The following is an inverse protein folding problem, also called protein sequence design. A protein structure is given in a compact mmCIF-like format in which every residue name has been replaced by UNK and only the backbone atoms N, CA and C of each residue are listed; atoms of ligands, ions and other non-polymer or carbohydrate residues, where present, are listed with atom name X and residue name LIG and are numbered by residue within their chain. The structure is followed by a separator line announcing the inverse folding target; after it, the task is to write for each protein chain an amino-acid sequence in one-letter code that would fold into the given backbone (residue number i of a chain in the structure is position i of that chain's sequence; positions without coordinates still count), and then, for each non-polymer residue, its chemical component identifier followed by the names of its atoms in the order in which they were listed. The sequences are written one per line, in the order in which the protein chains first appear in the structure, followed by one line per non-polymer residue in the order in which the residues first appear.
data_IF_134007236849
#
_entry.id   IF_134007236849
#
_cell.length_a   1.000
_cell.length_b   1.000
_cell.length_c   1.000
_cell.angle_alpha   90.00
_cell.angle_beta   90.00
_cell.angle_gamma   90.00
#
_symmetry.space_group_name_H-M   'P 1'
#
loop_
_entity.id
_entity.type
_entity.pdbx_description
1 polymer ?
#
# COMPACT_ATOMS: atom_id res chain seq x y z
N UNK A 1 -6.69 37.78 -32.22
CA UNK A 1 -5.82 37.72 -31.04
C UNK A 1 -6.48 35.82 -30.75
N UNK A 2 -5.45 34.87 -30.81
CA UNK A 2 -5.60 33.78 -30.28
C UNK A 2 -5.94 33.59 -28.86
N UNK A 3 -6.92 32.73 -28.93
CA UNK A 3 -7.56 32.68 -27.21
C UNK A 3 -6.33 32.13 -26.52
N UNK A 4 -5.85 32.50 -25.77
CA UNK A 4 -4.87 31.65 -24.68
C UNK A 4 -5.45 30.23 -24.37
N UNK A 5 -4.91 29.47 -24.80
CA UNK A 5 -5.31 27.78 -24.24
C UNK A 5 -5.67 28.05 -22.69
N UNK A 6 -6.89 27.66 -22.02
CA UNK A 6 -7.18 27.35 -20.16
C UNK A 6 -6.53 26.55 -20.12
N UNK A 7 -5.28 26.38 -19.32
CA UNK A 7 -4.12 25.64 -18.46
C UNK A 7 -5.15 24.67 -18.01
N UNK A 8 -6.35 24.72 -17.75
CA UNK A 8 -7.43 23.85 -16.93
C UNK A 8 -7.65 22.63 -17.71
N UNK A 9 -7.60 22.59 -19.16
CA UNK A 9 -8.53 21.76 -19.96
C UNK A 9 -7.88 20.40 -20.00
N UNK A 10 -6.51 20.32 -19.41
CA UNK A 10 -6.02 19.02 -19.92
C UNK A 10 -5.56 18.21 -18.31
N UNK A 11 -6.36 18.32 -17.51
CA UNK A 11 -6.39 17.80 -16.37
C UNK A 11 -7.19 16.70 -16.19
N UNK A 12 -6.95 15.68 -15.95
CA UNK A 12 -7.82 14.86 -15.33
C UNK A 12 -8.66 15.06 -13.92
N UNK A 13 -9.89 15.13 -13.91
CA UNK A 13 -10.47 15.67 -13.02
C UNK A 13 -10.16 14.84 -11.39
N UNK A 14 -9.75 13.67 -11.27
CA UNK A 14 -9.06 13.13 -10.52
C UNK A 14 -7.58 13.09 -9.74
N UNK A 15 -7.12 14.33 -10.71
CA UNK A 15 -5.87 15.05 -10.11
C UNK A 15 -5.97 16.55 -9.28
N UNK A 16 -5.51 17.05 -7.74
CA UNK A 16 -5.02 18.12 -7.78
C UNK A 16 -3.48 18.39 -8.07
N UNK A 17 -3.41 19.48 -8.86
CA UNK A 17 -1.58 19.83 -8.65
C UNK A 17 -1.73 21.11 -7.76
N UNK A 18 -0.81 20.52 -6.79
CA UNK A 18 -0.70 22.05 -5.55
C UNK A 18 0.61 22.66 -5.55
N UNK A 19 1.28 23.17 -5.02
CA UNK A 19 2.75 23.74 -4.94
C UNK A 19 3.72 22.96 -5.28
N UNK A 20 4.76 23.66 -5.77
CA UNK A 20 5.73 22.65 -6.49
C UNK A 20 5.90 21.40 -6.56
N UNK A 21 5.10 21.41 -7.98
CA UNK A 21 4.63 20.25 -8.65
C UNK A 21 3.99 18.78 -7.68
N UNK A 22 3.98 19.23 -6.66
CA UNK A 22 2.78 17.71 -5.34
C UNK A 22 1.63 17.95 -6.58
N UNK A 23 1.67 16.59 -7.02
CA UNK A 23 0.03 16.26 -7.29
C UNK A 23 -0.83 15.37 -6.15
N UNK A 24 -2.28 15.60 -5.80
CA UNK A 24 -2.89 15.13 -4.75
C UNK A 24 -4.15 13.91 -5.75
N UNK A 25 -4.40 13.19 -5.59
CA UNK A 25 -5.43 12.39 -5.64
C UNK A 25 -6.80 12.72 -4.82
N UNK A 26 -7.63 13.45 -5.94
CA UNK A 26 -8.80 14.29 -5.14
C UNK A 26 -9.74 13.10 -5.55
N UNK A 27 -10.09 12.73 -6.56
CA UNK A 27 -11.02 11.73 -7.30
C UNK A 27 -11.19 10.65 -7.53
N UNK A 28 -11.39 10.02 -8.57
CA UNK A 28 -11.57 8.39 -8.80
C UNK A 28 -12.79 7.77 -7.95
N UNK A 29 -12.96 6.89 -8.42
CA UNK A 29 -14.24 5.67 -7.37
C UNK A 29 -14.52 6.04 -5.86
N UNK A 30 -13.68 6.65 -5.36
CA UNK A 30 -13.30 6.74 -4.01
C UNK A 30 -13.80 8.13 -3.68
N UNK A 31 -14.33 9.09 -4.45
CA UNK A 31 -14.45 10.66 -4.17
C UNK A 31 -13.58 10.92 -3.10
N UNK A 32 -11.83 11.04 -3.66
CA UNK A 32 -11.08 11.02 -2.49
C UNK A 32 -11.52 12.42 -1.94
N UNK A 33 -11.47 13.63 -2.30
CA UNK A 33 -11.49 14.90 -1.41
C UNK A 33 -13.15 14.95 -0.89
N UNK A 34 -13.87 14.31 -1.12
CA UNK A 34 -15.21 14.14 -0.23
C UNK A 34 -15.00 13.49 1.09
N UNK A 35 -13.98 12.71 1.53
CA UNK A 35 -13.53 12.03 2.27
C UNK A 35 -13.08 13.25 3.20
N UNK A 36 -12.51 14.55 2.96
CA UNK A 36 -11.81 15.34 3.90
C UNK A 36 -12.85 16.83 4.07
N UNK A 37 -13.81 16.49 3.32
CA UNK A 37 -14.79 17.42 3.53
C UNK A 37 -16.11 17.00 4.89
N UNK A 38 -16.68 18.20 5.09
CA UNK A 38 -17.67 17.96 6.01
C UNK A 38 -19.09 17.71 5.97
N UNK A 39 -19.64 16.09 6.16
CA UNK A 39 -19.09 15.45 7.09
C UNK A 39 -18.20 14.27 7.55
N UNK A 40 -17.53 14.31 6.00
CA UNK A 40 -16.52 13.30 5.80
C UNK A 40 -17.07 11.80 6.53
N UNK A 41 -16.22 10.77 6.71
CA UNK A 41 -16.74 9.62 7.18
C UNK A 41 -17.91 9.39 8.58
N UNK A 42 -19.14 9.06 8.22
CA UNK A 42 -20.36 9.22 8.71
C UNK A 42 -20.19 8.58 10.23
N UNK A 43 -20.56 8.60 11.30
CA UNK A 43 -20.88 7.82 12.67
C UNK A 43 -21.11 6.41 12.93
N UNK A 44 -22.45 6.05 11.72
CA UNK A 44 -22.64 4.83 11.43
C UNK A 44 -21.58 3.90 10.74
N UNK A 45 -20.56 4.35 9.96
CA UNK A 45 -19.85 3.67 9.42
C UNK A 45 -18.23 4.16 10.53
N UNK A 46 -17.99 4.71 11.07
CA UNK A 46 -17.17 4.70 11.87
C UNK A 46 -17.49 3.70 13.30
N UNK A 47 -18.30 3.51 13.62
CA UNK A 47 -18.96 2.27 14.53
C UNK A 47 -19.02 1.21 13.67
N UNK A 48 -19.51 1.05 12.72
CA UNK A 48 -18.81 -0.05 12.51
C UNK A 48 -17.62 -0.66 11.66
N UNK A 49 -16.85 -0.11 11.38
CA UNK A 49 -15.38 -0.20 11.51
C UNK A 49 -14.76 -0.56 12.78
N UNK A 50 -15.40 0.03 13.74
CA UNK A 50 -14.93 -0.16 15.81
C UNK A 50 -15.34 -1.78 15.42
N UNK A 51 -16.51 -2.15 15.60
CA UNK A 51 -17.03 -3.38 15.46
C UNK A 51 -16.35 -4.88 14.34
N UNK A 52 -15.70 -4.08 13.40
CA UNK A 52 -14.96 -4.83 12.70
C UNK A 52 -13.48 -4.98 12.99
N UNK A 53 -12.75 -4.52 13.67
CA UNK A 53 -11.72 -4.49 14.11
C UNK A 53 -11.69 -5.28 15.32
N UNK A 54 -12.66 -4.61 16.44
CA UNK A 54 -12.89 -5.70 17.33
C UNK A 54 -13.13 -7.32 16.97
N UNK A 55 -13.64 -7.26 15.95
CA UNK A 55 -14.37 -8.81 15.30
C UNK A 55 -12.80 -9.48 15.03
N UNK A 56 -12.07 -9.09 14.30
CA UNK A 56 -11.36 -9.23 13.75
C UNK A 56 -9.94 -9.47 15.23
N UNK A 57 -9.93 -8.87 16.22
CA UNK A 57 -9.17 -8.82 17.28
C UNK A 57 -9.03 -10.05 17.85
N UNK A 58 -10.50 -10.53 17.91
CA UNK A 58 -10.95 -11.30 18.58
C UNK A 58 -10.77 -13.28 18.11
N UNK A 59 -11.23 -13.00 16.95
CA UNK A 59 -10.88 -13.92 15.44
C UNK A 59 -9.42 -14.58 15.87
N UNK A 60 -8.94 -13.46 15.45
CA UNK A 60 -7.26 -13.81 15.32
C UNK A 60 -6.47 -14.05 16.86
N UNK A 61 -7.40 -14.10 17.94
CA UNK A 61 -6.66 -13.96 19.43
C UNK A 61 -7.31 -15.66 19.69
N UNK A 62 -8.67 -16.25 18.81
CA UNK A 62 -8.83 -17.77 18.85
C UNK A 62 -7.69 -18.36 17.82
N UNK A 63 -7.25 -18.00 16.92
CA UNK A 63 -6.31 -18.69 16.07
C UNK A 63 -5.08 -18.66 17.13
N UNK A 64 -5.04 -17.81 18.18
CA UNK A 64 -3.52 -17.60 18.75
C UNK A 64 -2.39 -16.54 18.25
N UNK A 65 -3.20 -15.98 17.07
CA UNK A 65 -2.75 -15.15 16.61
C UNK A 65 -2.81 -13.42 16.76
N UNK A 66 -1.30 -12.53 16.61
CA UNK A 66 -1.65 -11.26 16.85
C UNK A 66 -2.43 -10.41 15.67
N UNK A 67 -3.20 -9.67 16.18
CA UNK A 67 -4.14 -8.77 14.80
C UNK A 67 -3.45 -6.99 14.69
N UNK A 68 -2.95 -6.84 13.86
CA UNK A 68 -2.47 -5.62 13.85
C UNK A 68 -2.98 -4.94 12.93
N UNK A 69 -3.47 -3.54 12.71
CA UNK A 69 -4.36 -3.15 11.52
C UNK A 69 -3.50 -1.78 11.59
N UNK A 70 -3.29 -1.26 10.12
CA UNK A 70 -3.16 -0.01 10.05
C UNK A 70 -3.65 0.40 8.91
N UNK A 71 -3.65 2.13 8.79
CA UNK A 71 -4.46 3.09 7.68
C UNK A 71 -3.10 3.42 7.07
N UNK A 72 -2.94 3.14 5.45
CA UNK A 72 -1.85 4.05 4.80
C UNK A 72 -2.48 5.15 4.58
N UNK A 73 -1.49 6.35 5.22
CA UNK A 73 -2.21 7.94 4.86
C UNK A 73 -2.63 8.32 3.84
N UNK A 74 -3.26 8.83 3.45
CA UNK A 74 -3.21 9.41 1.72
C UNK A 74 -2.12 10.64 1.71
N UNK A 75 -1.41 11.14 0.60
CA UNK A 75 -0.27 12.40 0.70
C UNK A 75 -1.25 13.46 1.24
N UNK A 76 -2.48 13.70 0.60
CA UNK A 76 -3.73 14.97 1.23
C UNK A 76 -2.97 15.20 2.84
N UNK A 77 -3.38 13.90 3.57
CA UNK A 77 -3.07 14.21 5.10
C UNK A 77 -1.83 14.43 5.60
N UNK A 78 -0.43 14.17 4.76
CA UNK A 78 0.47 14.57 4.94
C UNK A 78 1.09 15.86 4.89
N UNK A 79 1.10 15.81 3.37
CA UNK A 79 1.37 16.86 2.59
C UNK A 79 0.40 17.64 2.42
N UNK A 80 -1.00 18.08 2.72
CA UNK A 80 -1.73 18.87 2.80
C UNK A 80 -1.46 20.22 2.33
N UNK A 81 -0.61 20.96 3.37
CA UNK A 81 0.27 21.85 3.04
C UNK A 81 0.14 22.61 1.44
N UNK A 82 0.87 21.49 0.93
CA UNK A 82 1.57 21.75 -0.45
C UNK A 82 0.30 21.79 -1.39
N UNK A 83 -1.38 21.67 -0.89
CA UNK A 83 -2.48 21.03 -1.74
C UNK A 83 -3.27 22.69 -2.18
N UNK A 84 -2.58 23.69 -2.43
CA UNK A 84 -2.79 24.82 -2.75
C UNK A 84 -3.73 24.97 -3.52
N UNK A 85 -4.97 26.40 -3.08
CA UNK A 85 -5.84 26.12 -3.87
C UNK A 85 -7.51 24.91 -3.74
N UNK A 86 -6.85 23.99 -3.04
CA UNK A 86 -7.79 23.01 -2.63
C UNK A 86 -8.52 22.98 -1.48
N UNK A 87 -9.76 23.24 -1.40
CA UNK A 87 -10.77 23.50 -0.33
C UNK A 87 -10.66 22.00 0.06
N UNK A 88 -10.29 21.94 1.57
CA UNK A 88 -10.98 20.87 2.08
C UNK A 88 -10.32 20.61 3.87
N UNK A 89 -10.93 20.06 4.82
CA UNK A 89 -10.43 20.19 6.23
C UNK A 89 -9.98 18.95 6.75
N UNK A 90 -8.30 19.60 7.02
CA UNK A 90 -7.28 18.56 7.41
C UNK A 90 -7.34 17.31 8.78
N UNK A 91 -8.24 18.21 9.39
CA UNK A 91 -9.20 17.67 10.64
C UNK A 91 -9.97 16.08 10.26
N UNK A 92 -10.40 16.33 9.18
CA UNK A 92 -11.37 15.49 8.43
C UNK A 92 -10.84 13.90 8.02
N UNK A 93 -9.77 14.34 7.86
CA UNK A 93 -8.78 12.76 7.52
C UNK A 93 -9.68 12.02 7.50
N UNK A 94 -9.69 10.71 7.23
CA UNK A 94 -10.54 9.56 7.61
C UNK A 94 -9.26 8.42 8.55
N UNK A 95 -8.18 8.51 8.60
CA UNK A 95 -7.64 8.20 8.85
C UNK A 95 -7.76 8.78 10.50
N UNK A 96 -7.56 9.79 10.72
CA UNK A 96 -7.96 10.79 12.14
C UNK A 96 -8.64 10.51 12.89
N UNK A 97 -10.01 10.67 12.11
CA UNK A 97 -11.39 10.12 12.52
C UNK A 97 -11.24 8.85 12.85
N UNK A 98 -10.70 7.31 12.26
CA UNK A 98 -11.01 6.80 12.54
C UNK A 98 -9.98 6.73 14.19
N UNK A 99 -9.02 6.64 14.48
CA UNK A 99 -8.27 6.90 15.23
C UNK A 99 -9.06 6.96 16.43
N UNK A 100 -9.14 8.56 16.58
CA UNK A 100 -9.68 9.15 17.48
C UNK A 100 -11.44 8.36 17.87
N UNK A 101 -12.14 7.30 16.83
CA UNK A 101 -13.07 6.60 17.03
C UNK A 101 -12.90 5.48 17.70
N UNK A 102 -11.58 4.81 17.67
CA UNK A 102 -11.53 3.66 18.08
C UNK A 102 -10.46 3.75 19.73
N UNK A 103 -9.98 5.35 20.06
CA UNK A 103 -9.81 5.33 21.45
C UNK A 103 -11.18 4.13 22.41
N UNK A 104 -10.24 3.51 23.41
CA UNK A 104 -11.23 2.79 24.63
C UNK A 104 -11.74 1.40 23.89
N UNK A 105 -11.73 1.15 22.69
CA UNK A 105 -12.21 0.00 22.07
C UNK A 105 -10.86 -1.34 22.09
N UNK A 106 -11.25 -2.39 22.15
CA UNK A 106 -10.32 -3.09 21.72
C UNK A 106 -9.96 -3.43 20.37
N UNK A 107 -9.87 -2.62 19.39
CA UNK A 107 -9.70 -2.18 18.01
C UNK A 107 -8.33 -1.18 17.94
N UNK A 108 -8.49 -0.34 19.53
CA UNK A 108 -7.09 0.59 19.56
C UNK A 108 -6.03 -0.11 19.77
N UNK A 109 -5.91 -1.04 20.45
CA UNK A 109 -4.71 -1.87 20.70
C UNK A 109 -4.20 -2.50 19.21
N UNK A 110 -4.74 -2.53 18.73
CA UNK A 110 -4.42 -3.63 17.36
C UNK A 110 -3.80 -2.34 16.11
N UNK A 111 -4.59 -1.04 16.62
CA UNK A 111 -4.67 0.28 15.48
C UNK A 111 -3.01 0.46 15.30
N UNK A 112 -2.38 1.03 14.25
CA UNK A 112 -1.28 1.06 14.35
C UNK A 112 -1.39 2.91 13.69
N UNK A 113 -1.21 4.16 14.67
CA UNK A 113 -1.36 5.76 14.07
C UNK A 113 -0.27 5.92 13.29
N UNK A 114 -0.45 5.61 11.96
CA UNK A 114 1.03 6.27 10.88
C UNK A 114 1.01 7.67 10.91
N UNK A 115 -0.54 8.09 11.14
CA UNK A 115 -0.63 9.71 10.66
C UNK A 115 0.64 10.73 11.49
N UNK A 116 0.34 9.76 12.92
CA UNK A 116 1.43 10.54 13.87
C UNK A 116 3.01 10.62 13.68
N UNK A 117 3.53 9.47 13.06
CA UNK A 117 4.62 8.64 12.74
C UNK A 117 5.41 9.59 11.12
N UNK A 118 3.94 9.88 10.86
CA UNK A 118 4.27 10.44 9.58
C UNK A 118 4.79 11.47 9.23
N UNK A 119 3.93 12.59 10.17
CA UNK A 119 3.95 14.12 10.87
C UNK A 119 5.30 14.28 11.09
N UNK A 120 5.65 13.36 12.14
CA UNK A 120 6.93 13.41 13.06
C UNK A 120 8.30 13.68 12.25
N UNK A 121 8.18 12.17 11.03
CA UNK A 121 8.95 12.71 9.65
C UNK A 121 8.92 13.21 8.55
N UNK A 122 8.03 14.54 8.32
CA UNK A 122 7.62 15.16 7.11
C UNK A 122 8.37 15.92 6.73
N UNK A 123 9.71 16.32 7.52
CA UNK A 123 10.58 17.44 7.31
C UNK A 123 11.90 17.24 7.09
N UNK A 124 11.43 15.91 6.55
CA UNK A 124 12.72 14.95 6.68
C UNK A 124 12.92 14.77 4.66
N UNK A 125 13.39 13.43 4.50
CA UNK A 125 13.57 12.75 3.01
C UNK A 125 12.05 12.79 2.65
N UNK A 126 11.14 13.05 1.64
CA UNK A 126 10.16 12.33 1.34
C UNK A 126 9.47 11.55 1.30
N UNK A 127 8.54 11.42 2.17
CA UNK A 127 7.44 9.99 2.48
C UNK A 127 6.92 9.99 1.43
N UNK A 128 6.44 10.79 0.41
CA UNK A 128 5.49 10.48 -0.98
C UNK A 128 6.46 10.69 -1.48
N UNK A 129 6.62 10.32 -3.23
CA UNK A 129 6.79 10.94 -4.53
C UNK A 129 5.82 12.00 -4.73
N UNK A 130 6.23 13.09 -5.77
CA UNK A 130 4.98 14.37 -6.07
C UNK A 130 4.17 13.88 -6.83
N UNK A 131 4.94 13.01 -7.79
CA UNK A 131 3.53 12.21 -9.07
C UNK A 131 3.31 11.01 -8.82
N UNK A 132 3.57 10.33 -7.63
CA UNK A 132 2.71 9.46 -7.33
C UNK A 132 1.73 9.22 -5.94
N UNK A 133 0.53 8.10 -5.75
CA UNK A 133 -0.08 8.80 -4.83
C UNK A 133 0.57 7.78 -3.44
N UNK A 134 1.23 6.78 -3.83
CA UNK A 134 2.05 5.81 -2.81
C UNK A 134 3.35 6.40 -2.40
N UNK A 135 3.46 5.87 -1.06
CA UNK A 135 4.44 5.86 -0.45
C UNK A 135 5.95 5.91 -0.99
N UNK A 136 7.29 6.49 -0.74
CA UNK A 136 8.58 6.14 -0.96
C UNK A 136 9.00 4.79 -0.27
N UNK A 137 10.21 4.57 -0.36
CA UNK A 137 10.99 3.50 0.45
C UNK A 137 11.05 4.06 2.00
N UNK A 138 11.53 5.34 1.91
CA UNK A 138 11.14 6.51 3.57
C UNK A 138 9.83 5.92 3.99
N UNK A 139 8.98 6.18 3.69
CA UNK A 139 7.42 6.58 4.13
C UNK A 139 6.96 4.65 4.21
N UNK A 140 7.96 3.69 3.60
CA UNK A 140 7.28 2.22 3.71
C UNK A 140 8.39 2.26 5.28
N UNK A 141 9.28 2.37 5.52
CA UNK A 141 10.22 2.07 6.37
C UNK A 141 9.58 2.46 7.83
N UNK A 142 9.19 3.87 7.41
CA UNK A 142 8.35 4.64 9.18
C UNK A 142 7.39 3.43 9.29
N UNK A 143 6.32 2.93 8.38
CA UNK A 143 5.05 2.42 8.69
C UNK A 143 5.80 0.86 9.02
N UNK A 144 6.81 0.25 8.38
CA UNK A 144 7.19 -1.21 8.92
C UNK A 144 7.68 -0.58 10.35
N UNK A 145 8.62 0.13 10.69
CA UNK A 145 9.61 0.04 11.99
C UNK A 145 7.66 0.77 13.34
N UNK A 146 6.94 1.56 12.76
CA UNK A 146 5.66 1.66 13.82
C UNK A 146 4.87 0.34 13.79
N UNK A 147 4.41 -0.90 12.71
CA UNK A 147 4.39 -2.02 12.44
C UNK A 147 5.03 -3.18 14.03
N UNK A 148 6.63 -2.91 13.16
CA UNK A 148 7.00 -4.19 14.26
C UNK A 148 7.20 -3.67 15.55
N UNK A 149 7.31 -2.22 16.00
CA UNK A 149 6.92 -1.88 16.98
C UNK A 149 5.88 -2.10 18.18
N UNK A 150 4.58 -2.01 17.42
CA UNK A 150 3.49 -2.41 17.55
C UNK A 150 3.25 -4.31 17.28
N UNK A 151 3.83 -5.40 17.14
CA UNK A 151 4.26 -6.17 16.99
C UNK A 151 5.48 -6.87 18.65
N UNK A 152 5.70 -5.92 19.04
CA UNK A 152 6.92 -6.37 19.81
C UNK A 152 8.01 -6.75 19.31
N UNK A 153 8.66 -6.54 18.10
CA UNK A 153 9.53 -6.86 17.08
C UNK A 153 10.77 -5.87 16.99
N UNK A 154 11.98 -6.42 17.20
CA UNK A 154 13.12 -5.34 17.03
C UNK A 154 12.97 -5.27 15.30
N UNK A 155 13.26 -4.13 14.50
CA UNK A 155 13.18 -3.83 13.68
C UNK A 155 15.52 -4.28 13.11
N UNK A 156 15.48 -5.08 11.91
CA UNK A 156 16.99 -4.96 11.79
C UNK A 156 17.64 -3.82 11.47
N UNK A 157 19.02 -4.31 12.59
CA UNK A 157 20.21 -3.10 12.58
C UNK A 157 20.84 -2.67 11.32
N UNK A 158 20.83 -3.52 10.18
CA UNK A 158 21.61 -3.81 8.89
C UNK A 158 21.19 -3.53 8.29
N UNK A 159 19.80 -2.84 7.72
CA UNK A 159 19.17 -2.44 6.67
C UNK A 159 19.68 -1.41 6.09
N UNK A 160 20.25 -0.41 6.55
CA UNK A 160 20.95 0.61 6.11
C UNK A 160 22.34 0.68 5.50
N UNK A 161 22.86 -0.59 5.86
CA UNK A 161 24.38 -0.70 5.24
C UNK A 161 24.02 -1.74 4.49
N UNK A 162 22.92 -2.54 3.93
CA UNK A 162 22.61 -3.49 2.93
C UNK A 162 22.07 -2.75 1.25
N UNK A 163 21.70 -1.32 2.24
CA UNK A 163 20.63 -0.38 1.14
C UNK A 163 21.50 -0.11 0.11
N UNK A 164 21.24 -0.02 -1.41
CA UNK A 164 21.85 0.64 -2.34
C UNK A 164 21.16 1.15 -3.33
N UNK A 165 21.08 2.88 -3.31
CA UNK A 165 20.11 3.83 -4.11
C UNK A 165 20.52 4.81 -5.37
N UNK A 166 19.98 5.36 -5.95
CA UNK A 166 20.16 6.35 -6.73
C UNK A 166 19.05 6.81 -7.21
N UNK A 167 18.71 7.51 -8.33
CA UNK A 167 17.64 8.20 -8.91
C UNK A 167 17.45 7.92 -10.67
N UNK A 168 16.31 7.66 -10.84
CA UNK A 168 15.75 7.34 -11.93
C UNK A 168 14.22 8.56 -12.15
N UNK A 169 14.32 9.28 -13.81
CA UNK A 169 13.52 9.78 -14.11
C UNK A 169 11.98 8.50 -13.95
N UNK A 170 10.97 9.18 -13.23
CA UNK A 170 9.80 8.45 -13.01
C UNK A 170 8.28 9.41 -13.18
N UNK A 171 7.19 8.78 -13.75
CA UNK A 171 6.16 9.44 -13.73
C UNK A 171 5.36 8.50 -12.78
N UNK A 172 4.64 8.76 -11.97
CA UNK A 172 3.90 7.97 -10.92
C UNK A 172 2.33 8.02 -11.61
N UNK A 173 1.85 7.21 -10.65
CA UNK A 173 0.00 6.87 -10.95
C UNK A 173 -0.17 8.46 -11.21
N UNK A 174 0.15 9.35 -10.66
CA UNK A 174 -0.71 10.30 -10.72
C UNK A 174 -0.20 11.67 -11.92
N UNK A 175 1.00 11.12 -11.81
CA UNK A 175 2.06 11.83 -13.01
C UNK A 175 1.78 11.38 -14.41
N UNK A 176 1.46 10.03 -14.44
CA UNK A 176 0.47 9.74 -15.98
C UNK A 176 -0.55 9.97 -16.64
N UNK A 177 -1.38 10.88 -15.00
CA UNK A 177 -3.24 11.07 -15.75
C UNK A 177 -2.76 12.76 -15.98
N UNK A 178 -1.71 13.27 -15.89
CA UNK A 178 -1.78 14.92 -16.22
C UNK A 178 -1.52 14.94 -17.77
N UNK A 179 -1.93 16.24 -18.57
CA UNK A 179 -1.35 15.97 -19.53
C UNK A 179 -0.57 17.80 -19.74
N UNK A 180 0.66 17.61 -20.29
CA UNK A 180 1.84 17.04 -20.48
C UNK A 180 1.89 16.02 -19.53
N UNK A 181 2.41 15.16 -19.73
CA UNK A 181 2.69 13.67 -18.39
C UNK A 181 3.55 14.29 -17.47
N UNK A 182 3.81 14.50 -16.14
CA UNK A 182 4.94 15.06 -14.83
C UNK A 182 5.73 13.88 -14.80
N UNK A 183 6.62 14.50 -14.50
CA UNK A 183 8.18 13.31 -14.44
C UNK A 183 8.70 14.02 -13.45
N UNK A 184 9.33 13.08 -12.34
CA UNK A 184 10.51 14.00 -11.15
C UNK A 184 11.53 12.57 -11.54
N UNK A 185 12.71 13.50 -10.59
CA UNK A 185 14.10 12.21 -10.14
C UNK A 185 13.87 11.78 -9.10
N UNK A 186 13.23 10.65 -9.38
CA UNK A 186 12.86 9.92 -8.03
C UNK A 186 13.78 8.65 -7.52
N UNK A 187 13.99 8.91 -6.03
CA UNK A 187 15.19 8.09 -5.27
C UNK A 187 14.90 6.52 -5.27
N UNK A 188 15.21 5.57 -6.08
CA UNK A 188 15.47 4.40 -6.00
C UNK A 188 16.44 3.75 -4.97
N UNK A 189 15.74 3.24 -4.10
CA UNK A 189 16.36 1.99 -2.85
C UNK A 189 15.81 0.74 -3.40
N UNK A 190 17.08 -0.14 -3.30
CA UNK A 190 17.32 -1.72 -3.31
C UNK A 190 17.65 -2.54 -1.97
N UNK A 191 17.60 -2.97 -1.44
CA UNK A 191 18.14 -4.02 -0.24
C UNK A 191 18.36 -5.35 -0.69
N UNK A 192 19.66 -5.66 -0.54
CA UNK A 192 19.57 -7.02 -0.22
C UNK A 192 19.38 -8.00 0.95
N UNK A 193 18.37 -8.96 0.16
CA UNK A 193 17.83 -9.68 1.19
C UNK A 193 17.80 -10.89 1.09
N UNK A 194 18.08 -12.14 2.52
CA UNK A 194 17.50 -13.53 2.09
C UNK A 194 16.35 -13.60 1.94
N UNK A 195 15.01 -12.78 1.20
CA UNK A 195 14.16 -13.33 1.85
C UNK A 195 14.13 -13.85 -0.37
N UNK A 196 13.27 -14.77 -0.51
CA UNK A 196 12.84 -15.61 -1.80
C UNK A 196 11.59 -15.84 -1.62
N UNK A 197 10.65 -15.63 -2.91
CA UNK A 197 9.45 -15.98 -3.10
C UNK A 197 9.38 -17.62 -3.50
N UNK A 198 8.44 -18.43 -2.82
CA UNK A 198 8.49 -19.78 -2.54
C UNK A 198 6.71 -20.28 -3.23
N UNK A 199 6.12 -19.47 -3.41
CA UNK A 199 4.78 -19.22 -4.22
C UNK A 199 4.46 -18.11 -4.37
N UNK A 200 3.68 -18.17 -5.39
CA UNK A 200 3.13 -17.42 -6.20
C UNK A 200 1.57 -17.93 -6.53
N UNK A 201 0.10 -17.22 -7.02
CA UNK A 201 -1.11 -18.32 -7.03
C UNK A 201 -0.91 -18.15 -8.84
N UNK A 202 -2.11 -18.22 -9.17
CA UNK A 202 -2.23 -18.34 -10.93
C UNK A 202 -2.19 -17.30 -11.44
N UNK A 203 -3.22 -16.72 -10.77
CA UNK A 203 -3.62 -15.49 -11.28
C UNK A 203 -2.53 -14.11 -11.30
N UNK A 204 -1.15 -14.19 -10.12
CA UNK A 204 0.11 -13.66 -10.13
C UNK A 204 1.19 -14.23 -11.24
N UNK A 205 0.92 -15.64 -11.44
CA UNK A 205 2.11 -16.39 -12.34
C UNK A 205 1.21 -16.18 -13.84
N UNK A 206 0.27 -16.29 -14.24
CA UNK A 206 -0.09 -16.02 -15.56
C UNK A 206 -0.10 -14.67 -15.98
N UNK A 207 -0.17 -13.56 -15.24
CA UNK A 207 -0.24 -12.32 -15.18
C UNK A 207 1.69 -11.70 -15.57
N UNK A 208 2.21 -12.82 -14.53
CA UNK A 208 3.77 -12.07 -14.53
C UNK A 208 4.36 -13.17 -16.27
N UNK A 209 4.03 -14.29 -16.32
CA UNK A 209 4.17 -15.02 -17.73
C UNK A 209 3.56 -14.11 -19.25
N UNK A 210 3.02 -13.00 -18.69
CA UNK A 210 2.52 -12.19 -20.13
C UNK A 210 3.41 -10.84 -19.59
N UNK A 211 4.27 -10.38 -18.81
CA UNK A 211 5.08 -9.18 -18.71
C UNK A 211 4.02 -8.46 -17.70
N UNK A 212 3.22 -8.85 -17.40
CA UNK A 212 1.93 -7.93 -17.07
C UNK A 212 1.86 -7.88 -15.24
N UNK A 213 2.80 -8.31 -14.81
CA UNK A 213 2.74 -8.94 -12.96
C UNK A 213 2.56 -7.94 -12.46
N UNK A 214 2.46 -6.07 -12.62
CA UNK A 214 2.41 -5.08 -11.87
C UNK A 214 0.69 -4.92 -12.39
N UNK A 215 0.16 -5.80 -12.50
CA UNK A 215 -1.40 -5.67 -12.97
C UNK A 215 -2.47 -6.92 -11.60
N UNK A 216 -1.29 -7.58 -11.25
CA UNK A 216 -1.68 -8.76 -10.56
C UNK A 216 -2.19 -7.76 -8.86
N UNK A 217 -3.32 -6.99 -9.15
CA UNK A 217 -3.71 -6.48 -8.07
C UNK A 217 -4.86 -7.70 -6.93
N UNK A 218 -6.07 -7.34 -6.41
CA UNK A 218 -7.12 -7.73 -5.57
C UNK A 218 -7.18 -9.45 -6.15
N UNK A 219 -6.95 -10.28 -5.33
CA UNK A 219 -6.59 -11.75 -5.33
C UNK A 219 -5.08 -12.53 -5.46
N UNK A 220 -4.19 -11.65 -6.07
CA UNK A 220 -2.65 -11.52 -6.10
C UNK A 220 -2.47 -12.61 -4.52
N UNK A 221 -2.24 -13.49 -4.98
CA UNK A 221 -1.26 -14.21 -3.87
C UNK A 221 0.06 -14.34 -3.25
N UNK A 222 1.42 -14.05 -2.66
CA UNK A 222 2.56 -14.62 -3.09
C UNK A 222 3.04 -15.02 -1.23
N UNK A 223 4.00 -16.15 -1.75
CA UNK A 223 4.58 -16.65 -0.20
C UNK A 223 6.18 -16.53 0.18
N UNK A 224 6.74 -15.73 1.12
CA UNK A 224 8.01 -15.33 0.93
C UNK A 224 8.56 -16.23 1.90
N UNK A 225 10.13 -16.87 1.91
CA UNK A 225 10.93 -17.11 2.92
C UNK A 225 12.05 -16.61 2.92
N UNK A 226 12.58 -16.47 4.64
CA UNK A 226 14.10 -16.27 4.30
C UNK A 226 14.41 -16.56 5.60
N UNK A 227 15.85 -17.58 4.77
CA UNK A 227 16.38 -18.71 5.57
C UNK A 227 17.55 -17.79 6.23
N UNK A 228 17.71 -16.71 6.26
CA UNK A 228 18.72 -15.71 7.24
C UNK A 228 18.58 -16.22 9.21
N UNK A 229 19.59 -16.68 9.68
CA UNK A 229 19.63 -16.47 10.63
C UNK A 229 19.14 -15.64 11.62
N UNK A 230 19.07 -14.33 11.67
CA UNK A 230 18.52 -13.10 11.76
C UNK A 230 17.35 -13.02 11.58
N UNK A 231 16.67 -13.35 11.01
CA UNK A 231 15.67 -13.15 10.80
C UNK A 231 14.04 -13.95 11.79
N UNK A 232 13.26 -13.03 11.85
CA UNK A 232 12.16 -13.72 12.92
C UNK A 232 11.89 -14.78 12.83
N UNK A 233 11.70 -16.23 13.44
CA UNK A 233 11.39 -17.25 13.33
C UNK A 233 10.01 -17.29 13.43
N UNK A 234 8.57 -16.56 13.52
CA UNK A 234 7.70 -16.26 13.35
C UNK A 234 7.20 -15.96 11.92
N UNK A 235 5.89 -16.45 11.89
CA UNK A 235 5.45 -16.33 10.62
C UNK A 235 4.09 -15.48 9.89
N UNK A 236 4.24 -14.57 9.57
CA UNK A 236 3.47 -12.94 9.21
C UNK A 236 2.21 -12.99 8.10
N UNK A 237 1.02 -13.13 8.41
CA UNK A 237 0.06 -12.95 7.23
C UNK A 237 -0.02 -11.67 6.96
N UNK A 238 -0.53 -11.62 5.90
CA UNK A 238 -0.22 -9.42 5.51
C UNK A 238 -1.83 -10.04 4.64
N UNK A 239 -2.73 -9.11 5.17
CA UNK A 239 -3.79 -8.69 4.28
C UNK A 239 -3.49 -7.04 3.54
N UNK A 240 -3.13 -6.51 2.79
CA UNK A 240 -3.11 -6.00 2.18
C UNK A 240 -3.61 -5.28 0.45
N UNK A 241 -3.42 -3.60 0.20
CA UNK A 241 -3.69 -3.59 -1.14
C UNK A 241 -2.12 -2.71 -1.55
N UNK A 242 -2.54 -2.31 -2.09
CA UNK A 242 -1.28 -1.22 -3.25
C UNK A 242 0.03 -1.19 -2.06
N UNK A 243 -0.35 -0.57 -1.35
CA UNK A 243 1.35 -0.04 0.06
C UNK A 243 1.71 -1.06 0.48
N UNK A 244 0.83 -2.61 0.47
CA UNK A 244 1.94 -3.76 0.68
C UNK A 244 2.73 -4.42 -0.64
N UNK A 245 1.91 -4.16 -1.55
CA UNK A 245 2.15 -4.99 -2.67
C UNK A 245 3.24 -6.11 -2.60
N UNK A 246 3.18 -7.34 -3.48
CA UNK A 246 4.37 -8.42 -3.17
C UNK A 246 5.44 -8.32 -4.32
N UNK A 247 5.47 -6.98 -4.82
CA UNK A 247 7.00 -7.19 -5.48
C UNK A 247 7.29 -5.57 -5.42
N UNK A 248 8.25 -5.65 -5.13
CA UNK A 248 9.73 -4.19 -4.80
C UNK A 248 9.63 -4.05 -6.29
N UNK A 249 8.80 -2.63 -6.60
CA UNK A 249 9.49 -2.17 -7.85
C UNK A 249 9.79 -1.00 -7.88
N UNK A 250 11.46 -0.44 -7.86
CA UNK A 250 11.43 0.86 -7.95
C UNK A 250 11.12 2.44 -8.88
N UNK A 251 10.89 3.30 -8.33
CA UNK A 251 11.13 3.73 -7.13
C UNK A 251 10.09 3.66 -5.76
N UNK A 252 8.94 3.01 -6.06
CA UNK A 252 8.21 2.39 -5.07
C UNK A 252 8.20 1.52 -4.08
N UNK A 253 8.43 1.60 -2.89
CA UNK A 253 8.75 0.82 -2.01
C UNK A 253 7.59 -0.41 -1.26
N UNK A 254 7.83 -1.44 -0.91
CA UNK A 254 6.47 -2.13 -0.72
C UNK A 254 7.02 -2.48 0.77
N UNK A 255 6.14 -2.83 1.58
CA UNK A 255 5.81 -3.10 2.70
C UNK A 255 6.22 -4.23 3.08
N UNK A 256 5.77 -5.27 2.16
CA UNK A 256 5.90 -6.28 1.90
C UNK A 256 7.72 -7.06 1.91
N UNK A 257 8.18 -6.67 1.15
CA UNK A 257 9.52 -6.85 1.02
C UNK A 257 10.34 -7.00 2.41
N UNK A 258 10.16 -5.30 3.28
CA UNK A 258 10.70 -5.24 4.15
C UNK A 258 10.27 -6.11 5.76
N UNK A 259 8.72 -6.61 5.25
CA UNK A 259 8.57 -7.64 6.10
C UNK A 259 8.94 -8.93 6.12
N UNK A 260 9.25 -9.77 4.31
CA UNK A 260 9.40 -10.70 4.14
C UNK A 260 11.55 -10.73 4.02
N UNK A 261 11.93 -9.43 4.17
CA UNK A 261 13.36 -9.72 5.23
C UNK A 261 13.47 -9.70 6.83
N UNK A 262 12.84 -9.45 7.34
CA UNK A 262 12.44 -9.42 8.77
C UNK A 262 12.03 -10.70 9.22
N UNK A 263 11.01 -11.55 8.74
CA UNK A 263 10.63 -12.58 8.97
C UNK A 263 10.82 -13.41 8.19
N UNK A 264 10.83 -14.73 8.98
CA UNK A 264 11.25 -16.38 8.65
C UNK A 264 10.13 -16.77 6.97
N UNK A 265 8.79 -16.14 7.20
CA UNK A 265 7.97 -16.77 6.35
C UNK A 265 6.38 -15.64 6.63
N UNK A 266 6.62 -14.64 5.67
CA UNK A 266 5.29 -13.82 5.27
C UNK A 266 5.01 -13.96 3.84
N UNK A 267 3.18 -14.19 4.47
CA UNK A 267 2.32 -14.59 3.08
C UNK A 267 1.73 -12.98 3.18
N UNK A 268 1.41 -13.06 1.38
CA UNK A 268 0.72 -11.75 1.34
C UNK A 268 -0.56 -12.12 0.25
N UNK A 269 -1.76 -11.29 0.75
CA UNK A 269 -2.76 -11.43 -0.38
C UNK A 269 -3.13 -10.34 -0.04
N UNK A 270 -3.28 -9.88 -1.47
CA UNK A 270 -3.84 -8.56 -1.91
C UNK A 270 -5.52 -8.93 -1.59
N UNK A 271 -5.74 -8.71 0.02
CA UNK A 271 -7.28 -7.80 0.26
C UNK A 271 -7.24 -7.45 1.40
N UNK A 272 -8.27 -6.80 1.28
CA UNK A 272 -8.43 -5.99 2.86
C UNK A 272 -9.31 -6.75 3.26
N UNK A 273 -9.96 -7.69 3.20
CA UNK A 273 -11.09 -9.02 3.64
C UNK A 273 -10.12 -10.04 4.10
N UNK A 274 -10.38 -10.76 5.11
CA UNK A 274 -9.26 -11.49 5.81
C UNK A 274 -10.12 -12.96 5.49
N UNK A 275 -9.17 -13.65 5.19
CA UNK A 275 -9.58 -15.11 4.46
C UNK A 275 -9.34 -16.23 5.74
N UNK A 276 -10.27 -16.49 6.51
CA UNK A 276 -10.51 -16.95 8.19
C UNK A 276 -9.70 -18.70 7.51
N UNK A 277 -10.53 -19.11 6.62
CA UNK A 277 -9.90 -20.10 6.38
C UNK A 277 -8.45 -20.40 5.85
N UNK A 278 -7.83 -19.63 5.29
CA UNK A 278 -6.45 -19.41 5.06
C UNK A 278 -5.37 -19.47 6.33
N UNK A 279 -6.36 -18.43 7.01
CA UNK A 279 -5.28 -18.56 8.56
C UNK A 279 -5.62 -19.49 9.57
N UNK A 280 -6.92 -20.75 9.47
CA UNK A 280 -6.88 -21.84 10.28
C UNK A 280 -5.73 -22.80 9.49
N UNK A 281 -5.35 -22.54 8.27
CA UNK A 281 -5.07 -23.44 8.00
C UNK A 281 -3.43 -23.41 8.08
N UNK A 282 -2.76 -21.91 8.03
CA UNK A 282 -1.47 -21.34 7.98
C UNK A 282 -1.04 -21.40 9.41
N UNK A 283 -1.91 -20.92 10.44
CA UNK A 283 -1.41 -20.85 11.75
C UNK A 283 -0.43 -19.23 12.10
N UNK A 284 -0.48 -18.22 11.61
CA UNK A 284 0.36 -17.82 11.75
C UNK A 284 0.40 -17.03 13.36
N UNK A 285 1.64 -16.05 13.62
CA UNK A 285 1.54 -15.87 14.84
C UNK A 285 1.21 -14.34 14.67
N UNK A 286 1.42 -13.37 13.58
CA UNK A 286 1.05 -12.22 13.55
C UNK A 286 -0.20 -12.43 12.25
N UNK A 287 -1.17 -11.32 12.28
CA UNK A 287 -1.58 -10.93 10.79
C UNK A 287 -1.86 -9.48 10.92
N UNK A 288 -1.87 -8.78 9.82
CA UNK A 288 -1.14 -7.57 9.67
C UNK A 288 -2.64 -7.20 8.71
N UNK A 289 -3.41 -6.39 8.67
CA UNK A 289 -4.21 -5.62 8.24
C UNK A 289 -3.94 -4.17 7.52
N UNK A 290 -3.97 -4.31 6.30
CA UNK A 290 -2.84 -3.14 5.50
C UNK A 290 -4.67 -2.49 4.84
N UNK A 291 -5.02 -1.01 4.71
CA UNK A 291 -5.95 -0.60 4.07
C UNK A 291 -5.62 1.21 3.34
N UNK A 292 -5.50 1.18 2.15
CA UNK A 292 -5.28 2.59 1.79
C UNK A 292 -6.12 3.69 2.33
N UNK A 293 -5.91 4.86 2.86
CA UNK A 293 -6.87 5.47 3.73
C UNK A 293 -8.32 6.17 2.87
N UNK A 294 -8.28 5.95 1.16
CA UNK A 294 -8.84 6.63 0.56
C UNK A 294 -10.51 5.08 0.79
N UNK A 295 -9.67 4.33 0.68
CA UNK A 295 -10.59 3.24 1.00
C UNK A 295 -11.28 2.93 2.28
N UNK A 296 -11.00 3.56 3.25
CA UNK A 296 -11.94 3.36 4.74
C UNK A 296 -13.28 3.80 4.53
N UNK A 297 -13.94 4.60 3.28
CA UNK A 297 -15.38 4.83 2.88
C UNK A 297 -15.93 3.64 2.83
N UNK A 298 -15.76 2.52 2.41
CA UNK A 298 -16.11 1.53 2.22
C UNK A 298 -15.28 0.11 3.37
N UNK A 299 -16.63 -0.39 4.13
CA UNK A 299 -16.53 -1.51 5.08
C UNK A 299 -15.92 -2.45 4.36
N UNK A 300 -14.55 -3.42 4.21
CA UNK A 300 -14.30 -4.42 3.55
C UNK A 300 -15.44 -5.44 4.50
N UNK A 301 -15.58 -6.92 3.77
CA UNK A 301 -16.60 -7.75 4.54
C UNK A 301 -15.73 -8.65 5.52
N UNK A 302 -16.13 -9.15 6.18
CA UNK A 302 -15.66 -9.80 7.36
C UNK A 302 -14.94 -10.67 6.81
N UNK A 303 -14.89 -11.46 6.21
CA UNK A 303 -14.42 -12.70 5.51
C UNK A 303 -14.67 -12.98 3.99
N UNK A 304 -13.08 -13.25 3.42
CA UNK A 304 -13.63 -13.55 1.98
C UNK A 304 -12.37 -14.36 1.25
N UNK A 305 -12.61 -15.68 0.92
CA UNK A 305 -11.92 -16.09 0.39
C UNK A 305 -10.64 -15.96 -0.66
N UNK A 306 -9.40 -15.78 -0.28
CA UNK A 306 -8.42 -15.55 -1.76
C UNK A 306 -8.61 -16.16 -2.66
N UNK A 307 -8.79 -17.20 -3.17
CA UNK A 307 -8.66 -17.94 -3.97
C UNK A 307 -10.05 -17.63 -5.04
N UNK A 308 -11.32 -17.71 -4.16
CA UNK A 308 -12.14 -17.12 -4.81
C UNK A 308 -12.10 -15.62 -5.91
N UNK A 309 -11.13 -14.88 -4.91
CA UNK A 309 -11.23 -13.24 -5.38
C UNK A 309 -10.17 -13.32 -6.51
N UNK A 310 -9.04 -14.32 -6.51
CA UNK A 310 -8.14 -14.64 -7.91
C UNK A 310 -9.05 -15.37 -8.76
N UNK A 311 -9.93 -15.94 -8.54
CA UNK A 311 -10.72 -16.55 -9.78
C UNK A 311 -11.66 -15.50 -10.26
N UNK A 312 -12.28 -14.31 -9.66
CA UNK A 312 -12.89 -13.29 -10.15
C UNK A 312 -12.41 -12.53 -10.76
N UNK A 313 -10.92 -12.11 -10.15
CA UNK A 313 -10.04 -11.50 -11.10
C UNK A 313 -9.32 -12.02 -12.36
N UNK A 314 -9.00 -12.99 -12.72
CA UNK A 314 -8.78 -13.65 -13.48
C UNK A 314 -9.88 -13.96 -14.45
N UNK A 315 -11.16 -14.49 -14.37
CA UNK A 315 -11.97 -14.38 -14.93
C UNK A 315 -12.41 -12.97 -15.87
N UNK A 316 -12.06 -11.89 -15.04
CA UNK A 316 -12.65 -10.35 -15.65
C UNK A 316 -10.85 -10.12 -16.32
N UNK A 317 -9.43 -10.24 -16.26
CA UNK A 317 -8.32 -9.65 -17.14
C UNK A 317 -8.05 -10.74 -18.15
N UNK A 318 -8.84 -11.85 -18.07
CA UNK A 318 -8.48 -12.50 -19.41
C UNK A 318 -9.82 -12.86 -20.54
N UNK A 319 -10.89 -12.28 -19.66
CA UNK A 319 -12.28 -12.49 -20.72
C UNK A 319 -12.39 -11.25 -21.42
N UNK A 320 -11.24 -10.52 -20.66
CA UNK A 320 -11.95 -8.54 -21.52
C UNK A 320 -11.28 -8.57 -22.29
N UNK A 321 -10.08 -9.24 -22.67
CA UNK A 321 -8.61 -9.09 -23.38
C UNK A 321 -8.98 -8.33 -24.77
N UNK A 322 -8.90 -7.11 -24.46
CA UNK A 322 -8.85 -6.35 -25.60
C UNK A 322 -7.34 -6.40 -26.25
N UNK A 323 -6.67 -6.74 -27.04
CA UNK A 323 -5.37 -6.62 -27.40
C UNK A 323 -4.96 -5.82 -27.90
N UNK A 324 -3.85 -5.55 -26.51
CA UNK A 324 -3.12 -4.22 -26.33
C UNK A 324 -2.63 -3.72 -27.97
N UNK A 325 -2.72 -2.28 -28.26
CA UNK A 325 -1.88 -1.88 -29.72
C UNK A 325 -0.73 -2.27 -29.52
N UNK A 326 0.05 -2.41 -30.81
CA UNK A 326 1.11 -2.87 -31.11
C UNK A 326 2.19 -2.42 -30.76
N UNK A 327 2.02 -1.26 -30.09
CA UNK A 327 3.05 0.63 -29.98
C UNK A 327 3.41 0.50 -28.35
N UNK A 328 3.39 -0.01 -27.42
CA UNK A 328 3.53 -0.22 -25.83
C UNK A 328 5.04 -0.26 -26.14
N UNK A 329 5.42 0.70 -25.68
CA UNK A 329 7.11 0.66 -25.47
C UNK A 329 7.37 -0.47 -24.23
N UNK A 330 8.01 -1.26 -24.58
CA UNK A 330 8.76 -2.65 -24.07
C UNK A 330 9.20 -2.01 -22.08
N UNK A 331 8.20 -2.48 -21.69
CA UNK A 331 9.08 -2.28 -20.27
C UNK A 331 10.51 -2.71 -19.93
N UNK A 332 11.26 -1.71 -19.78
CA UNK A 332 12.30 -2.09 -19.30
C UNK A 332 13.20 -3.83 -18.77
N UNK A 333 13.98 -3.95 -18.90
CA UNK A 333 14.18 -5.78 -18.63
C UNK A 333 14.46 -5.59 -16.98
N UNK A 334 13.95 -6.41 -16.14
CA UNK A 334 14.51 -6.60 -15.31
C UNK A 334 16.02 -7.25 -14.66
N UNK A 335 16.34 -6.72 -14.28
CA UNK A 335 18.09 -6.78 -14.31
C UNK A 335 18.02 -8.38 -13.10
N UNK A 336 18.05 -9.45 -13.73
CA UNK A 336 18.36 -10.28 -13.07
C UNK A 336 19.95 -10.69 -12.68
N UNK A 337 20.17 -10.57 -11.23
CA UNK A 337 21.43 -10.36 -10.89
C UNK A 337 21.82 -12.05 -11.04
N UNK A 338 22.47 -12.08 -11.70
CA UNK A 338 23.29 -13.35 -12.11
C UNK A 338 24.62 -13.50 -11.13
N UNK A 339 24.25 -14.42 -10.20
CA UNK A 339 25.44 -14.74 -9.37
C UNK A 339 26.74 -15.15 -9.83
N UNK A 340 27.91 -14.58 -9.11
CA UNK A 340 29.34 -15.29 -10.07
C UNK A 340 29.70 -16.59 -9.70
N UNK A 341 30.11 -17.34 -9.94
CA UNK A 341 30.33 -18.80 -10.08
C UNK A 341 31.63 -18.80 -8.97
#
# INVERSE_FOLDING_TARGET
MTPVPDPSADRSPDVHEGSDGWLFLTGGTNRVIDQYRRPGLSRRLLWRWRRLLAHRVRACARLGATYIHVVAPEKLTVYGDHATGLAFDPASAPVRRLARWLTASPGARAFVDLDEAFRAARNGPPLYLRTDSHWTVRGSEIAYRAILSRMGVTPRDDLEARRTGGTVPFSGDLGRKCAPIRFEQAPVTTFATGARRILANDLLTELEAQGRGIEAHLGAHAVFRNDDPKADPRRLVIFGDSFCQHTSYSPVATLTALMADRFREVHFLWSTSIDWHYLDAVRPDFVLGEIAERFTIDLPPRGFPIERLAELARARKFTDATPLPPDAPASAPEAVGAAPR
#
